data_IF_863828658665
#
_entry.id   IF_863828658665
#
_cell.length_a   1.000
_cell.length_b   1.000
_cell.length_c   1.000
_cell.angle_alpha   90.00
_cell.angle_beta   90.00
_cell.angle_gamma   90.00
#
_symmetry.space_group_name_H-M   'P 1'
#
loop_
_entity.id
_entity.type
_entity.pdbx_description
1 polymer ?
#
# COMPACT_ATOMS: atom_id res chain seq x y z
N UNK A 1 -0.76 -0.86 13.27
CA UNK A 1 0.34 -0.06 11.92
C UNK A 1 -0.85 1.03 11.74
N UNK A 2 -0.31 2.25 11.74
CA UNK A 2 -0.88 3.98 11.59
C UNK A 2 0.00 4.61 11.29
N UNK A 3 -1.10 6.13 10.64
CA UNK A 3 -0.40 6.70 10.20
C UNK A 3 0.71 7.60 10.84
N UNK A 4 2.10 7.34 10.40
CA UNK A 4 3.16 7.89 10.63
C UNK A 4 3.91 6.64 11.85
N UNK A 5 3.44 5.78 11.99
CA UNK A 5 3.94 4.33 12.93
C UNK A 5 5.71 4.61 12.87
N UNK A 6 6.35 5.25 13.16
CA UNK A 6 8.19 4.98 13.31
C UNK A 6 8.48 4.27 14.57
N UNK A 7 7.78 2.99 14.36
CA UNK A 7 8.57 2.39 15.82
C UNK A 7 9.66 0.68 15.41
N UNK A 8 10.41 0.24 16.55
CA UNK A 8 11.23 -1.10 15.69
C UNK A 8 11.06 -1.92 14.83
N UNK A 9 9.30 -2.04 14.77
CA UNK A 9 8.83 -3.00 14.18
C UNK A 9 8.60 -2.92 12.96
N UNK A 10 8.90 -1.39 12.38
CA UNK A 10 7.82 -0.33 11.46
C UNK A 10 9.22 -1.01 10.37
N UNK A 11 9.16 -1.02 8.88
CA UNK A 11 10.12 -1.23 7.83
C UNK A 11 10.61 0.12 7.47
N UNK A 12 9.96 1.42 7.98
CA UNK A 12 10.89 2.49 7.69
C UNK A 12 12.03 2.74 8.92
N UNK A 13 11.72 2.07 10.03
CA UNK A 13 12.76 2.35 11.37
C UNK A 13 13.88 0.66 10.74
N UNK A 14 13.29 0.07 10.20
CA UNK A 14 14.44 -1.32 10.29
C UNK A 14 14.87 -0.76 8.94
N UNK A 15 14.87 -0.22 8.08
CA UNK A 15 15.36 0.37 7.13
C UNK A 15 16.46 1.43 7.60
N UNK A 16 15.53 2.50 8.03
CA UNK A 16 16.92 3.44 9.04
C UNK A 16 18.22 2.75 9.63
N UNK A 17 18.23 1.94 10.32
CA UNK A 17 18.74 1.19 10.83
C UNK A 17 20.00 0.52 10.23
N UNK A 18 19.34 -0.07 8.97
CA UNK A 18 20.40 -0.69 8.16
C UNK A 18 20.99 0.45 7.22
N UNK A 19 20.65 1.60 6.74
CA UNK A 19 21.31 2.30 6.08
C UNK A 19 22.51 3.22 6.68
N UNK A 20 21.93 3.07 8.36
CA UNK A 20 22.59 4.09 8.95
C UNK A 20 22.64 5.54 8.81
N UNK A 21 24.28 6.19 9.08
CA UNK A 21 23.81 7.68 8.38
C UNK A 21 24.24 7.89 6.95
N UNK A 22 24.08 6.94 6.21
CA UNK A 22 24.11 7.18 4.67
C UNK A 22 23.16 7.61 3.91
N UNK A 23 21.81 8.37 4.30
CA UNK A 23 20.59 8.82 4.57
C UNK A 23 19.98 8.81 4.95
N UNK A 24 18.52 9.46 4.78
CA UNK A 24 17.36 9.56 5.86
C UNK A 24 15.98 8.90 4.87
N UNK A 25 15.48 7.99 6.02
CA UNK A 25 14.18 7.31 5.78
C UNK A 25 13.28 8.28 6.36
N UNK A 26 12.29 8.42 5.28
CA UNK A 26 10.86 8.98 5.80
C UNK A 26 9.88 7.98 5.47
N UNK A 27 8.89 7.97 6.42
CA UNK A 27 7.43 7.41 6.15
C UNK A 27 6.78 7.80 5.82
N UNK A 28 5.79 7.98 4.57
CA UNK A 28 5.14 8.31 4.30
C UNK A 28 3.43 7.33 3.55
N UNK A 29 3.99 6.24 4.55
CA UNK A 29 2.46 4.99 4.56
C UNK A 29 1.72 5.38 5.53
N UNK A 30 0.48 4.94 4.69
CA UNK A 30 -0.73 5.62 5.58
C UNK A 30 -2.05 4.06 5.63
N UNK A 31 -2.63 3.74 6.40
CA UNK A 31 -3.51 2.95 6.29
C UNK A 31 -4.83 3.19 5.31
N UNK A 32 -5.75 2.26 4.53
CA UNK A 32 -6.44 3.04 3.82
C UNK A 32 -6.31 4.02 2.66
N UNK A 33 -5.59 3.66 2.15
CA UNK A 33 -4.87 4.95 1.25
C UNK A 33 -4.51 4.15 0.06
N UNK A 34 -5.40 4.51 -1.28
CA UNK A 34 -5.46 3.96 -2.47
C UNK A 34 -3.93 4.76 -3.60
N UNK A 35 -3.87 4.42 -4.92
CA UNK A 35 -2.99 5.08 -5.75
C UNK A 35 -3.06 6.48 -5.96
N UNK A 36 -4.14 7.19 -5.76
CA UNK A 36 -4.21 8.57 -5.75
C UNK A 36 -3.69 8.96 -4.80
N UNK A 37 -4.08 8.73 -3.26
CA UNK A 37 -3.97 9.02 -2.06
C UNK A 37 -2.04 9.09 -2.13
N UNK A 38 -1.42 8.06 -2.65
CA UNK A 38 -0.24 8.33 -2.86
C UNK A 38 0.36 9.16 -3.61
N UNK A 39 -0.47 9.68 -4.55
CA UNK A 39 0.16 10.79 -5.32
C UNK A 39 -0.26 12.41 -4.61
N UNK A 40 -0.87 12.40 -4.13
CA UNK A 40 -1.57 13.56 -3.48
C UNK A 40 0.07 13.51 -2.31
N UNK A 41 0.10 12.61 -1.70
CA UNK A 41 1.18 12.90 -0.36
C UNK A 41 2.32 13.03 -0.72
N UNK A 42 3.04 12.42 -1.98
CA UNK A 42 4.04 12.63 -2.51
C UNK A 42 4.34 14.10 -2.84
N UNK A 43 2.82 15.21 -3.40
CA UNK A 43 2.54 16.05 -3.86
C UNK A 43 3.22 17.32 -2.45
N UNK A 44 2.13 16.98 -1.55
CA UNK A 44 2.37 17.69 -0.61
C UNK A 44 3.70 17.48 0.14
N UNK A 45 4.39 16.54 -0.05
CA UNK A 45 6.01 16.08 0.21
C UNK A 45 6.64 16.50 -0.37
N UNK A 46 6.79 16.91 -1.74
CA UNK A 46 7.22 18.18 -2.52
C UNK A 46 7.36 19.49 -2.77
N UNK A 47 6.24 19.79 -1.72
CA UNK A 47 5.96 21.56 -1.57
C UNK A 47 7.10 22.01 -0.59
N UNK A 48 7.90 21.04 0.56
CA UNK A 48 8.44 21.25 1.21
C UNK A 48 10.43 20.47 1.19
N UNK A 49 9.92 19.85 0.57
CA UNK A 49 11.90 19.13 0.12
C UNK A 49 11.72 18.97 -1.63
N UNK A 50 13.62 18.93 -1.73
CA UNK A 50 13.20 18.39 -3.35
C UNK A 50 12.59 16.51 -2.92
N UNK A 51 12.39 16.31 -4.30
CA UNK A 51 12.37 14.77 -4.85
C UNK A 51 13.64 13.84 -3.84
N UNK A 52 13.33 12.93 -3.57
CA UNK A 52 13.53 11.59 -2.80
C UNK A 52 14.92 11.25 -3.91
N UNK A 53 15.82 10.91 -3.53
CA UNK A 53 16.93 9.78 -4.13
C UNK A 53 16.38 8.75 -4.79
N UNK A 54 15.52 7.81 -3.95
CA UNK A 54 14.23 6.98 -4.34
C UNK A 54 13.49 6.68 -3.63
N UNK A 55 11.80 6.32 -3.95
CA UNK A 55 10.82 6.50 -3.42
C UNK A 55 10.27 4.92 -3.75
N UNK A 56 9.96 4.32 -2.35
CA UNK A 56 9.95 3.02 -2.11
C UNK A 56 8.25 2.60 -2.21
N UNK A 57 7.86 1.83 -3.40
CA UNK A 57 6.40 1.97 -2.96
C UNK A 57 6.19 0.07 -2.39
N UNK A 58 5.73 0.19 -1.23
CA UNK A 58 5.68 -0.98 -0.71
C UNK A 58 4.08 -1.53 -1.52
N UNK A 59 3.95 -2.01 -2.54
CA UNK A 59 2.38 -2.87 -2.85
C UNK A 59 2.00 -3.49 -2.18
N UNK A 60 0.32 -3.20 -1.90
CA UNK A 60 -0.26 -4.07 -1.15
C UNK A 60 -1.60 -4.35 -2.30
N UNK A 61 -2.18 -5.36 -1.95
CA UNK A 61 -3.83 -5.64 -3.34
C UNK A 61 -4.57 -5.06 -2.53
N UNK A 62 -4.66 -4.55 -1.61
CA UNK A 62 -5.56 -3.12 -0.85
C UNK A 62 -5.87 -1.89 -1.55
N UNK A 63 -4.54 -1.98 -2.64
CA UNK A 63 -4.29 -0.94 -2.75
C UNK A 63 -5.57 -0.54 -4.09
N UNK A 64 -5.68 -1.47 -4.65
CA UNK A 64 -6.87 -2.11 -5.32
C UNK A 64 -8.24 -1.63 -5.17
N UNK A 65 -8.18 -1.93 -4.10
CA UNK A 65 -9.62 -1.90 -3.33
C UNK A 65 -10.32 -0.26 -3.03
N UNK A 66 -8.80 0.04 -2.49
CA UNK A 66 -9.27 1.76 -1.95
C UNK A 66 -8.95 2.71 -3.41
N UNK A 67 -8.49 2.20 -4.41
CA UNK A 67 -8.33 3.06 -6.11
C UNK A 67 -9.75 2.96 -6.22
N UNK A 68 -10.60 2.27 -5.66
CA UNK A 68 -12.60 2.10 -6.14
C UNK A 68 -13.58 3.63 -5.08
N UNK A 69 -12.59 3.40 -4.07
CA UNK A 69 -13.57 4.23 -3.06
C UNK A 69 -12.68 5.58 -2.74
N UNK A 70 -11.43 5.49 -3.90
CA UNK A 70 -10.93 7.13 -4.12
C UNK A 70 -11.62 7.83 -5.06
N UNK A 71 -11.74 7.21 -6.10
CA UNK A 71 -12.41 7.25 -7.70
C UNK A 71 -13.74 8.00 -7.49
N UNK A 72 -14.53 6.95 -6.26
CA UNK A 72 -15.76 7.51 -5.90
C UNK A 72 -16.06 8.85 -5.29
N UNK A 73 -14.71 8.87 -4.59
CA UNK A 73 -14.44 10.26 -3.58
C UNK A 73 -14.23 11.36 -4.98
N UNK A 74 -13.36 10.66 -5.39
CA UNK A 74 -12.95 12.10 -6.97
C UNK A 74 -13.84 12.96 -7.41
N UNK A 75 -15.38 11.58 -7.93
CA UNK A 75 -16.36 11.86 -8.47
C UNK A 75 -17.09 12.91 -7.98
N UNK A 76 -17.40 12.93 -6.89
CA UNK A 76 -18.60 13.66 -6.13
C UNK A 76 -17.97 14.30 -4.93
N UNK A 77 -18.22 15.50 -5.19
CA UNK A 77 -17.98 16.76 -3.88
C UNK A 77 -18.55 16.12 -2.54
N UNK A 78 -19.92 15.78 -2.87
CA UNK A 78 -21.06 15.42 -1.59
C UNK A 78 -20.27 14.48 -0.74
N UNK A 79 -19.79 12.91 -1.95
CA UNK A 79 -19.11 12.37 -0.88
C UNK A 79 -17.91 12.92 -0.34
N UNK A 80 -17.28 13.46 -0.66
CA UNK A 80 -16.23 13.77 0.11
C UNK A 80 -16.32 14.59 1.27
N UNK A 81 -17.66 15.16 0.72
CA UNK A 81 -18.17 16.09 2.03
C UNK A 81 -18.48 15.01 3.47
N UNK A 82 -19.43 14.26 2.90
CA UNK A 82 -20.17 13.59 3.90
C UNK A 82 -18.73 12.74 4.78
N UNK A 83 -17.97 11.77 3.64
CA UNK A 83 -16.78 11.42 4.68
C UNK A 83 -15.69 12.24 5.42
N UNK A 84 -15.93 13.32 5.07
CA UNK A 84 -15.12 14.72 6.06
C UNK A 84 -16.35 14.63 7.48
N UNK A 85 -17.43 14.87 6.80
CA UNK A 85 -18.48 15.36 8.08
C UNK A 85 -18.17 13.58 9.03
N UNK A 86 -18.57 12.33 8.69
CA UNK A 86 -18.33 11.00 9.17
C UNK A 86 -17.34 11.13 9.72
N UNK A 87 -15.83 11.47 9.15
CA UNK A 87 -14.64 11.40 10.46
C UNK A 87 -14.42 12.56 11.11
N UNK A 88 -15.13 13.35 10.93
CA UNK A 88 -14.87 14.40 12.20
C UNK A 88 -15.89 13.81 13.21
N UNK A 89 -17.08 13.21 12.62
CA UNK A 89 -18.31 12.71 13.93
C UNK A 89 -17.59 11.34 14.81
N UNK A 90 -16.63 10.42 13.83
CA UNK A 90 -16.21 9.56 14.85
C UNK A 90 -14.75 9.79 15.59
N UNK A 91 -14.42 10.39 15.55
CA UNK A 91 -13.61 11.48 15.91
C UNK A 91 -13.73 12.20 17.56
N UNK A 92 -15.17 12.60 17.31
CA UNK A 92 -15.41 13.57 18.28
C UNK A 92 -16.75 12.77 19.44
N UNK A 93 -17.66 11.94 18.33
CA UNK A 93 -19.02 11.80 18.93
C UNK A 93 -18.96 9.98 19.34
N UNK A 94 -19.06 9.50 20.37
CA UNK A 94 -19.57 7.97 20.98
C UNK A 94 -20.44 7.52 20.35
N UNK A 95 -21.35 8.47 20.23
CA UNK A 95 -22.54 8.31 20.09
C UNK A 95 -22.72 7.72 18.33
N UNK A 96 -22.09 8.55 17.95
CA UNK A 96 -21.94 8.11 16.25
C UNK A 96 -20.89 7.11 16.17
N UNK A 97 -20.04 6.93 16.74
CA UNK A 97 -19.41 5.12 16.79
C UNK A 97 -20.27 4.23 16.95
N UNK A 98 -20.91 3.95 18.27
CA UNK A 98 -21.94 2.77 18.63
C UNK A 98 -22.81 3.06 17.57
N UNK A 99 -23.55 4.15 16.85
CA UNK A 99 -24.88 3.71 15.73
C UNK A 99 -23.87 3.03 14.67
N UNK A 100 -22.92 3.49 14.18
CA UNK A 100 -21.96 3.34 12.98
C UNK A 100 -21.41 1.89 13.14
N UNK A 101 -21.00 1.72 14.17
CA UNK A 101 -21.06 -0.06 14.44
C UNK A 101 -22.24 -0.95 14.55
N UNK A 102 -23.49 -0.75 15.17
CA UNK A 102 -24.47 -1.00 15.23
C UNK A 102 -25.14 -1.72 13.60
N UNK A 103 -24.76 -0.24 12.86
CA UNK A 103 -25.12 -0.01 11.56
C UNK A 103 -24.67 -0.83 10.10
N UNK A 104 -23.14 -0.79 10.45
CA UNK A 104 -21.68 -2.10 10.26
C UNK A 104 -22.16 -3.28 10.53
N UNK A 105 -22.65 -4.13 11.33
CA UNK A 105 -23.24 -5.38 11.83
C UNK A 105 -24.18 -5.87 11.13
N UNK A 106 -25.23 -4.57 11.34
CA UNK A 106 -26.64 -4.72 10.30
C UNK A 106 -26.31 -4.61 8.72
N UNK A 107 -25.30 -4.38 8.27
CA UNK A 107 -25.04 -4.16 6.91
C UNK A 107 -23.76 -4.45 7.03
N UNK A 108 -23.45 -5.51 6.66
CA UNK A 108 -21.64 -5.97 6.92
C UNK A 108 -20.83 -5.44 5.29
N UNK A 109 -21.58 -5.37 4.37
CA UNK A 109 -21.46 -5.08 2.89
C UNK A 109 -20.90 -3.32 2.91
N UNK A 110 -21.62 -2.53 3.84
CA UNK A 110 -21.01 -0.98 4.38
C UNK A 110 -20.10 -0.63 4.89
N UNK A 111 -19.28 -1.75 5.39
CA UNK A 111 -17.94 -1.50 6.97
C UNK A 111 -16.84 -1.00 5.81
N UNK A 112 -16.51 0.19 6.40
CA UNK A 112 -15.77 0.67 5.74
C UNK A 112 -14.26 0.15 5.76
N UNK A 113 -13.78 -0.34 6.67
CA UNK A 113 -12.36 -1.24 6.56
C UNK A 113 -12.32 -2.51 6.55
N UNK A 114 -13.80 -3.22 6.47
CA UNK A 114 -13.75 -4.65 6.04
C UNK A 114 -13.09 -5.20 4.55
N UNK A 115 -11.63 -5.50 4.60
CA UNK A 115 -11.33 -6.16 3.48
C UNK A 115 -11.85 -7.11 2.75
N UNK A 116 -12.98 -7.03 1.85
CA UNK A 116 -13.47 -7.62 1.00
C UNK A 116 -12.73 -9.29 0.75
N UNK A 117 -13.40 -10.12 2.04
CA UNK A 117 -12.62 -11.30 1.95
C UNK A 117 -13.22 -11.89 0.10
N UNK A 118 -12.67 -11.40 -0.68
CA UNK A 118 -13.16 -11.67 -1.93
C UNK A 118 -11.71 -12.54 -2.42
N UNK A 119 -11.76 -13.69 -2.18
CA UNK A 119 -11.48 -14.74 -3.39
C UNK A 119 -10.77 -14.04 -4.65
N UNK A 120 -11.91 -13.25 -5.28
CA UNK A 120 -12.04 -12.70 -6.45
C UNK A 120 -11.04 -11.49 -6.55
N UNK A 121 -9.79 -11.04 -5.75
CA UNK A 121 -8.96 -10.14 -6.19
C UNK A 121 -7.83 -10.59 -6.32
N UNK A 122 -7.23 -11.88 -5.66
CA UNK A 122 -6.01 -12.41 -6.51
C UNK A 122 -6.22 -13.68 -7.75
N UNK A 123 -7.54 -13.24 -8.20
CA UNK A 123 -7.31 -13.73 -9.65
C UNK A 123 -8.24 -13.24 -11.04
N UNK A 124 -8.75 -12.10 -10.40
CA UNK A 124 -9.27 -10.70 -11.27
C UNK A 124 -8.36 -10.33 -12.20
N UNK A 125 -7.86 -9.97 -13.18
CA UNK A 125 -6.72 -9.22 -13.88
C UNK A 125 -7.79 -7.66 -14.11
N UNK A 126 -6.72 -6.38 -13.96
CA UNK A 126 -6.47 -4.94 -14.39
C UNK A 126 -7.24 -4.77 -15.79
N UNK A 127 -8.10 -4.58 -15.89
CA UNK A 127 -8.88 -4.66 -17.53
C UNK A 127 -8.20 -2.77 -17.75
N UNK A 128 -8.47 -3.00 -18.93
CA UNK A 128 -8.13 -1.35 -19.83
C UNK A 128 -8.56 -0.27 -18.59
N UNK A 129 -10.57 -0.67 -18.46
CA UNK A 129 -11.11 0.56 -17.86
C UNK A 129 -10.34 0.26 -16.16
N UNK A 130 -9.97 -0.25 -15.88
CA UNK A 130 -10.51 -0.60 -14.06
C UNK A 130 -9.75 0.67 -13.47
N UNK A 131 -10.03 1.29 -12.22
CA UNK A 131 -10.12 2.42 -11.63
C UNK A 131 -8.58 2.69 -11.07
N UNK A 132 -7.81 1.66 -10.79
CA UNK A 132 -6.57 1.29 -10.15
C UNK A 132 -5.72 1.34 -11.08
N UNK A 133 -5.58 0.53 -12.47
CA UNK A 133 -4.86 1.21 -13.73
C UNK A 133 -5.18 2.51 -14.55
N UNK A 134 -5.95 3.34 -14.33
CA UNK A 134 -5.69 4.97 -14.18
C UNK A 134 -5.28 5.65 -12.88
N UNK A 135 -5.28 5.11 -11.94
CA UNK A 135 -4.78 5.87 -10.69
C UNK A 135 -3.06 5.44 -10.84
N UNK A 136 -2.52 4.11 -11.73
CA UNK A 136 -1.64 3.70 -11.51
C UNK A 136 -0.52 4.65 -12.51
N UNK A 137 -1.46 4.89 -13.57
CA UNK A 137 -1.08 5.74 -14.65
C UNK A 137 -0.58 7.39 -14.58
N UNK A 138 -2.01 7.86 -13.72
CA UNK A 138 -1.61 9.13 -13.25
C UNK A 138 -0.58 9.37 -11.99
N UNK A 139 -0.02 8.14 -11.41
CA UNK A 139 1.26 8.37 -10.45
C UNK A 139 2.30 8.25 -10.95
N UNK A 140 2.32 7.28 -12.41
CA UNK A 140 3.89 7.08 -13.10
C UNK A 140 3.87 8.11 -13.93
N UNK A 141 2.99 9.26 -14.72
CA UNK A 141 3.21 10.38 -14.86
C UNK A 141 3.05 11.50 -14.04
N UNK A 142 2.68 11.39 -13.68
CA UNK A 142 3.26 12.24 -12.20
C UNK A 142 4.85 12.15 -11.31
N UNK A 143 5.39 11.01 -10.88
CA UNK A 143 6.47 10.71 -10.97
C UNK A 143 7.22 11.11 -11.90
N UNK A 144 6.66 10.72 -13.09
CA UNK A 144 7.99 11.29 -14.49
C UNK A 144 8.35 13.10 -14.07
N UNK A 145 6.80 13.76 -14.36
CA UNK A 145 7.00 15.02 -14.55
C UNK A 145 7.85 15.99 -12.83
N UNK A 146 7.85 14.74 -11.96
CA UNK A 146 8.18 15.42 -10.65
C UNK A 146 9.60 14.54 -10.42
N UNK A 147 10.38 13.82 -11.60
CA UNK A 147 11.41 13.35 -11.85
C UNK A 147 11.73 12.37 -10.27
N UNK A 148 10.53 11.84 -9.85
CA UNK A 148 10.82 11.40 -8.27
C UNK A 148 11.08 9.09 -8.94
N UNK A 149 12.06 9.28 -8.28
CA UNK A 149 12.83 7.84 -9.18
C UNK A 149 11.94 7.04 -7.86
N UNK A 150 10.45 6.32 -8.30
CA UNK A 150 9.50 5.33 -8.06
C UNK A 150 10.30 3.91 -8.10
N UNK A 151 10.05 2.76 -7.45
CA UNK A 151 10.13 1.79 -7.27
C UNK A 151 9.00 0.84 -6.41
N UNK A 152 8.17 0.24 -7.20
CA UNK A 152 7.31 -0.57 -6.72
C UNK A 152 8.05 -1.73 -6.13
N UNK A 153 7.98 -1.99 -5.53
CA UNK A 153 8.23 -3.30 -4.45
C UNK A 153 6.91 -4.43 -3.97
N UNK A 154 7.45 -5.57 -5.25
CA UNK A 154 6.23 -6.19 -4.94
C UNK A 154 6.93 -7.78 -3.64
N UNK A 155 5.80 -7.81 -2.93
CA UNK A 155 5.69 -9.15 -1.93
C UNK A 155 4.40 -10.14 -2.71
N UNK A 156 4.29 -11.41 -1.80
CA UNK A 156 3.60 -12.41 -1.71
C UNK A 156 2.05 -11.78 -1.37
N UNK A 157 0.75 -12.10 -1.46
CA UNK A 157 -0.03 -11.34 -0.96
C UNK A 157 -0.76 -12.52 -0.02
N UNK A 158 -1.64 -11.88 0.94
CA UNK A 158 -2.19 -12.99 1.66
C UNK A 158 -3.58 -13.57 1.05
N UNK A 159 -3.53 -15.38 1.45
CA UNK A 159 -4.95 -15.65 1.33
C UNK A 159 -5.88 -15.53 2.74
N UNK A 160 -7.28 -16.00 2.33
CA UNK A 160 -8.24 -15.93 3.55
C UNK A 160 -7.44 -16.52 4.70
N UNK A 161 -6.93 -17.99 4.67
CA UNK A 161 -5.93 -18.23 5.62
C UNK A 161 -4.37 -17.58 6.13
N UNK A 162 -4.26 -16.52 5.64
CA UNK A 162 -3.38 -15.71 5.91
C UNK A 162 -1.57 -16.66 5.36
N UNK A 163 -2.09 -16.97 4.60
CA UNK A 163 -1.06 -17.78 3.57
C UNK A 163 -0.20 -17.15 2.64
N UNK A 164 1.11 -16.95 2.37
CA UNK A 164 1.78 -16.22 1.16
C UNK A 164 0.86 -17.07 -0.10
N UNK A 165 0.57 -16.11 -0.76
CA UNK A 165 0.77 -16.43 -2.63
C UNK A 165 1.62 -15.52 -3.10
N UNK A 166 2.22 -16.36 -3.99
CA UNK A 166 3.41 -15.81 -4.51
C UNK A 166 3.33 -15.81 -6.20
N UNK A 167 2.35 -16.09 -6.75
CA UNK A 167 1.82 -15.72 -8.16
C UNK A 167 0.16 -14.98 -7.79
N UNK A 168 0.28 -13.87 -8.49
CA UNK A 168 -0.85 -12.90 -8.80
C UNK A 168 -0.96 -12.55 -9.98
N UNK A 169 -2.25 -12.66 -10.63
CA UNK A 169 -2.24 -11.83 -11.92
C UNK A 169 -2.27 -9.92 -12.04
N UNK A 170 -3.06 -9.57 -10.66
CA UNK A 170 -2.89 -7.94 -10.48
C UNK A 170 -1.26 -7.57 -10.41
N UNK A 171 -0.40 -8.56 -9.72
CA UNK A 171 0.76 -8.17 -9.77
C UNK A 171 1.20 -8.63 -10.90
N UNK A 172 1.41 -9.44 -11.97
CA UNK A 172 1.87 -9.68 -13.05
C UNK A 172 1.52 -7.72 -14.11
N UNK A 173 0.02 -7.13 -14.02
CA UNK A 173 -0.30 -6.57 -15.12
C UNK A 173 0.32 -5.28 -14.22
N UNK A 174 0.47 -5.01 -12.91
CA UNK A 174 1.24 -3.94 -12.43
C UNK A 174 2.55 -3.74 -13.19
N UNK A 175 2.97 -5.31 -12.81
CA UNK A 175 4.68 -5.07 -13.38
C UNK A 175 4.42 -4.73 -14.85
N UNK A 176 3.56 -4.97 -15.86
CA UNK A 176 3.46 -4.94 -16.92
C UNK A 176 3.16 -3.69 -17.49
N UNK A 177 2.16 -2.73 -16.76
CA UNK A 177 1.99 -1.34 -16.66
C UNK A 177 3.50 -0.48 -16.06
N UNK A 178 4.05 -0.82 -14.96
CA UNK A 178 5.35 -0.73 -14.67
C UNK A 178 6.32 -0.33 -15.78
N UNK A 179 6.08 -1.43 -16.26
CA UNK A 179 7.65 -1.59 -17.72
C UNK A 179 7.55 -0.41 -18.75
N UNK A 180 5.85 -0.77 -19.30
CA UNK A 180 5.06 0.03 -20.02
C UNK A 180 5.90 1.82 -19.90
N UNK A 181 5.86 2.07 -18.68
CA UNK A 181 6.13 3.46 -17.96
C UNK A 181 7.23 3.83 -17.58
N UNK A 182 8.49 2.56 -17.50
CA UNK A 182 9.47 2.92 -17.67
C UNK A 182 10.16 2.51 -15.75
N UNK A 183 9.06 2.66 -14.93
CA UNK A 183 9.24 2.50 -13.86
C UNK A 183 9.78 1.22 -13.14
N UNK A 184 10.66 1.44 -11.93
CA UNK A 184 11.24 0.06 -11.49
C UNK A 184 10.55 -0.70 -10.98
N UNK A 185 10.29 -2.02 -11.40
CA UNK A 185 10.28 -2.81 -10.32
C UNK A 185 11.12 -3.92 -9.15
N UNK A 186 11.03 -4.00 -8.18
CA UNK A 186 11.94 -4.76 -6.95
C UNK A 186 11.09 -5.81 -7.14
N UNK A 187 10.71 -7.25 -7.37
CA UNK A 187 10.23 -8.05 -7.13
C UNK A 187 10.84 -9.17 -5.82
N UNK A 188 10.01 -8.87 -4.63
CA UNK A 188 10.81 -9.83 -3.60
C UNK A 188 10.07 -11.38 -3.59
N UNK A 189 9.03 -11.74 -4.34
CA UNK A 189 8.41 -12.77 -4.37
C UNK A 189 9.59 -14.35 -4.14
N UNK A 190 10.71 -13.76 -5.67
CA UNK A 190 10.79 -15.19 -5.75
C UNK A 190 12.29 -15.63 -4.31
N UNK A 191 12.48 -14.57 -3.99
CA UNK A 191 13.75 -14.58 -2.60
C UNK A 191 12.73 -14.92 -0.82
N UNK A 192 11.15 -14.41 -1.33
CA UNK A 192 10.45 -14.43 -0.27
C UNK A 192 10.17 -16.17 -0.33
N UNK A 193 9.43 -16.66 -1.21
CA UNK A 193 8.78 -17.78 -1.38
C UNK A 193 10.41 -18.65 -0.92
N UNK A 194 11.46 -18.42 -1.20
CA UNK A 194 12.49 -19.11 -0.52
C UNK A 194 12.88 -19.42 0.58
N UNK A 195 13.14 -18.36 1.20
CA UNK A 195 12.96 -18.34 2.83
C UNK A 195 11.41 -18.83 3.12
N UNK A 196 10.38 -18.98 2.94
CA UNK A 196 9.04 -19.26 3.00
C UNK A 196 9.06 -20.82 3.49
N UNK A 197 9.63 -21.46 2.40
CA UNK A 197 9.88 -22.76 1.90
C UNK A 197 11.23 -23.25 2.82
N UNK A 198 11.85 -22.59 2.98
CA UNK A 198 12.76 -23.20 3.93
C UNK A 198 12.50 -23.03 5.65
N UNK A 199 12.00 -21.91 6.13
CA UNK A 199 11.58 -21.64 7.40
C UNK A 199 10.14 -21.89 7.92
N UNK A 200 9.65 -22.03 7.19
CA UNK A 200 7.62 -21.88 7.40
C UNK A 200 7.63 -20.93 8.32
N UNK A 201 8.20 -19.69 8.04
CA UNK A 201 7.84 -18.80 9.29
C UNK A 201 6.15 -17.61 8.57
N UNK A 202 5.74 -17.23 9.76
CA UNK A 202 4.36 -16.52 9.38
C UNK A 202 4.84 -15.00 8.05
N UNK A 203 4.01 -14.98 7.46
CA UNK A 203 4.85 -13.64 6.88
C UNK A 203 3.49 -12.13 6.81
N UNK A 204 2.60 -12.67 7.46
CA UNK A 204 1.66 -11.92 7.84
C UNK A 204 1.29 -11.20 8.75
N UNK A 205 0.48 -10.22 9.76
CA UNK A 205 0.24 -10.12 10.56
C UNK A 205 -1.77 -10.44 10.84
N UNK A 206 -1.84 -11.58 11.60
CA UNK A 206 -3.46 -12.34 11.29
C UNK A 206 -4.57 -10.95 11.19
N UNK A 207 -5.58 -11.64 10.44
CA UNK A 207 -7.08 -10.32 10.10
C UNK A 207 -6.13 -9.16 9.68
N UNK A 208 -5.49 -8.88 9.42
CA UNK A 208 -4.34 -7.62 8.60
C UNK A 208 -3.93 -7.86 7.76
N UNK A 209 -3.61 -9.04 6.82
CA UNK A 209 -2.58 -9.09 5.54
C UNK A 209 -1.65 -8.10 5.41
N UNK A 210 -1.35 -7.39 6.12
CA UNK A 210 0.33 -6.70 6.47
C UNK A 210 1.31 -7.23 6.63
N UNK A 211 2.59 -7.08 6.29
CA UNK A 211 3.38 -8.03 6.66
C UNK A 211 3.80 -7.44 8.22
N UNK A 212 4.46 -8.70 8.40
CA UNK A 212 4.78 -8.90 9.91
C UNK A 212 6.18 -8.14 10.56
N UNK A 213 6.50 -7.83 11.31
CA UNK A 213 7.53 -7.63 11.71
C UNK A 213 8.88 -8.07 11.27
N UNK A 214 9.04 -9.64 11.20
CA UNK A 214 9.78 -10.41 10.52
C UNK A 214 10.14 -10.10 9.21
N UNK A 215 8.98 -10.03 8.68
CA UNK A 215 8.66 -9.98 7.41
C UNK A 215 9.24 -8.33 6.52
N UNK A 216 9.17 -6.99 7.44
CA UNK A 216 9.32 -5.95 7.10
C UNK A 216 10.84 -5.96 7.33
N UNK A 217 11.97 -7.01 8.27
CA UNK A 217 13.29 -7.24 8.25
C UNK A 217 13.71 -7.51 6.77
N UNK A 218 13.35 -8.79 6.42
CA UNK A 218 13.68 -9.36 5.49
C UNK A 218 13.45 -8.15 3.99
N UNK A 219 12.36 -7.75 4.28
CA UNK A 219 11.99 -6.51 3.10
C UNK A 219 13.03 -5.14 3.54
N UNK A 220 13.37 -4.49 4.82
CA UNK A 220 13.94 -3.70 4.99
C UNK A 220 15.77 -4.32 4.05
N UNK A 221 16.07 -5.65 4.43
CA UNK A 221 17.33 -5.79 4.24
C UNK A 221 17.82 -5.92 2.50
N UNK A 222 16.64 -6.04 1.62
CA UNK A 222 16.63 -6.19 0.35
C UNK A 222 16.39 -4.86 -0.25
N UNK A 223 15.89 -3.90 1.07
CA UNK A 223 16.05 -2.58 0.17
C UNK A 223 16.99 -1.35 0.50
N UNK A 224 18.38 -2.47 1.19
CA UNK A 224 19.08 -1.69 1.26
C UNK A 224 20.00 -2.16 0.24
N UNK A 225 19.97 -3.65 0.21
CA UNK A 225 21.08 -4.55 -1.31
C UNK A 225 20.25 -3.65 -2.33
N UNK A 226 19.42 -2.97 -2.59
CA UNK A 226 18.58 -2.39 -4.17
C UNK A 226 19.43 -0.82 -3.82
N UNK A 227 19.30 -0.36 -2.64
CA UNK A 227 19.94 1.10 -2.69
C UNK A 227 21.73 0.96 -2.72
N UNK A 228 22.28 0.37 -2.60
CA UNK A 228 23.62 -0.09 -2.53
C UNK A 228 24.26 -0.40 -3.79
N UNK A 229 22.87 -0.59 -5.24
CA UNK A 229 23.91 -0.84 -6.23
C UNK A 229 23.43 0.13 -6.67
N UNK A 230 22.24 1.46 -6.42
CA UNK A 230 22.28 2.22 -7.58
C UNK A 230 23.24 3.34 -7.50
#
# INVERSE_FOLDING_TARGET
MGYLVEDRESISWQLAERIGFSGRVRNLGVDAVGTFGIQERLGEVLLQSDPPNVAYWIYHISDVADSFREEALFESKARRLLTRISFYLSRYSAVFNGWKTLWENYRPALAENRISLRDETATESLGEDHPHRRALRRLFDFCEDKKIPLVIVFLPEPNSANQPIFQSPILNDVQSLALENRISVLDLRPRLESNWKKKHERFFLARDGHPNPYTYGLIADFLNEDLTRR
#
